data_IF_312150347256
#
_entry.id   IF_312150347256
#
_cell.length_a   1.000
_cell.length_b   1.000
_cell.length_c   1.000
_cell.angle_alpha   90.00
_cell.angle_beta   90.00
_cell.angle_gamma   90.00
#
_symmetry.space_group_name_H-M   'P 1'
#
loop_
_entity.id
_entity.type
_entity.pdbx_description
1 polymer ?
#
# COMPACT_ATOMS: atom_id res chain seq x y z
N UNK A 1 -9.62 7.82 8.37
CA UNK A 1 -8.23 7.76 8.32
C UNK A 1 -7.56 7.35 7.47
N UNK A 2 -7.59 6.37 5.75
CA UNK A 2 -7.39 6.56 4.89
C UNK A 2 -7.79 8.04 3.68
N UNK A 3 -8.98 8.54 4.07
CA UNK A 3 -9.17 9.78 3.78
C UNK A 3 -8.51 10.37 3.58
N UNK A 4 -7.97 10.81 4.76
CA UNK A 4 -6.91 12.00 5.00
C UNK A 4 -5.78 11.94 4.64
N UNK A 5 -4.97 10.65 4.98
CA UNK A 5 -3.77 10.47 4.40
C UNK A 5 -4.11 10.70 2.60
N UNK A 6 -5.08 10.01 1.73
CA UNK A 6 -4.84 10.24 0.15
C UNK A 6 -5.28 11.74 0.10
N UNK A 7 -5.43 12.62 0.69
CA UNK A 7 -5.62 13.60 0.37
C UNK A 7 -4.73 14.61 0.68
N UNK A 8 -3.81 14.46 1.31
CA UNK A 8 -2.32 14.85 1.64
C UNK A 8 -1.24 14.30 0.11
N UNK A 9 -1.66 13.27 0.04
CA UNK A 9 -0.80 12.91 -1.35
C UNK A 9 -1.52 13.34 -2.23
N UNK A 10 -2.93 13.50 -2.62
CA UNK A 10 -3.03 14.44 -3.94
C UNK A 10 -2.84 15.79 -4.07
N UNK A 11 -2.41 16.56 -2.71
CA UNK A 11 -1.42 17.63 -2.60
C UNK A 11 0.22 17.68 -2.70
N UNK A 12 0.46 16.58 -2.72
CA UNK A 12 1.84 16.47 -3.19
C UNK A 12 2.39 16.58 -4.29
N UNK A 13 1.40 16.24 -5.34
CA UNK A 13 1.50 16.37 -6.60
C UNK A 13 1.46 17.40 -7.46
N UNK A 14 1.95 17.99 -8.48
CA UNK A 14 2.31 19.22 -9.46
C UNK A 14 0.92 19.29 -9.85
N UNK A 15 0.66 20.76 -9.83
CA UNK A 15 -0.76 20.94 -10.67
C UNK A 15 -0.61 20.84 -12.26
N UNK A 16 0.61 20.59 -12.63
CA UNK A 16 0.20 19.90 -14.24
C UNK A 16 0.72 18.46 -14.20
N UNK A 17 0.38 17.41 -13.22
CA UNK A 17 0.63 16.16 -13.50
C UNK A 17 -0.03 15.67 -13.76
N UNK A 18 0.26 14.60 -15.16
CA UNK A 18 -0.46 14.25 -16.11
C UNK A 18 -0.83 12.92 -14.73
N UNK A 19 -3.11 12.92 -15.58
CA UNK A 19 -3.27 12.15 -14.56
C UNK A 19 -3.13 10.87 -14.45
N UNK A 20 -2.63 10.02 -15.71
CA UNK A 20 -1.87 8.72 -15.53
C UNK A 20 -0.96 8.66 -14.35
N UNK A 21 0.18 9.64 -14.23
CA UNK A 21 1.01 9.60 -12.88
C UNK A 21 0.63 9.69 -11.68
N UNK A 22 -0.49 10.30 -11.56
CA UNK A 22 -1.26 10.24 -10.68
C UNK A 22 -1.76 9.18 -10.16
N UNK A 23 -2.59 8.68 -10.98
CA UNK A 23 -3.26 7.27 -10.98
C UNK A 23 -2.49 6.73 -10.33
N UNK A 24 -0.74 5.92 -11.00
CA UNK A 24 0.20 4.99 -10.56
C UNK A 24 0.23 5.77 -9.40
N UNK A 25 0.94 6.46 -9.06
CA UNK A 25 1.30 6.79 -7.71
C UNK A 25 0.40 6.52 -6.61
N UNK A 26 -1.08 6.76 -6.57
CA UNK A 26 -1.98 6.51 -5.84
C UNK A 26 -2.14 4.41 -5.51
N UNK A 27 -2.05 4.35 -6.85
CA UNK A 27 -2.20 2.79 -6.72
C UNK A 27 -1.35 2.11 -5.71
N UNK A 28 0.06 2.54 -6.13
CA UNK A 28 1.46 2.71 -5.52
C UNK A 28 1.51 2.57 -3.87
N UNK A 29 1.09 3.71 -3.87
CA UNK A 29 0.61 4.25 -2.05
C UNK A 29 -0.34 3.30 -1.57
N UNK A 30 -1.41 3.54 -2.06
CA UNK A 30 -2.11 1.95 -1.70
C UNK A 30 -1.84 0.84 -0.74
N UNK A 31 -1.16 0.05 -1.49
CA UNK A 31 -0.13 -0.98 -1.47
C UNK A 31 0.40 -1.06 0.16
N UNK A 32 0.70 0.27 0.29
CA UNK A 32 1.19 0.27 2.18
C UNK A 32 0.24 0.63 2.93
N UNK A 33 -0.74 1.09 2.32
CA UNK A 33 -2.26 0.27 3.73
C UNK A 33 -2.34 -0.54 3.77
N UNK A 34 -2.40 -1.38 2.90
CA UNK A 34 -3.23 -2.89 2.29
C UNK A 34 -2.18 -4.16 2.98
N UNK A 35 -0.64 -4.12 3.87
CA UNK A 35 0.34 -4.21 4.49
C UNK A 35 -0.35 -5.59 5.28
N UNK A 36 -1.03 -5.08 6.22
CA UNK A 36 -2.12 -6.37 6.89
C UNK A 36 -2.75 -7.54 5.99
N UNK A 37 -3.16 -7.69 5.49
CA UNK A 37 -3.94 -8.28 4.09
C UNK A 37 -2.40 -9.12 2.89
N UNK A 38 -1.37 -8.42 2.96
CA UNK A 38 -0.15 -9.17 2.78
C UNK A 38 1.08 -9.81 3.30
N UNK A 39 0.15 -10.12 5.15
CA UNK A 39 0.59 -11.11 6.04
C UNK A 39 0.83 -12.37 5.97
N UNK A 40 1.07 -12.83 4.53
CA UNK A 40 1.54 -14.63 4.06
C UNK A 40 2.44 -14.65 4.72
N UNK A 41 3.30 -13.65 5.47
CA UNK A 41 4.75 -13.78 5.78
C UNK A 41 5.27 -14.73 6.91
N UNK A 42 3.77 -14.13 7.96
CA UNK A 42 3.83 -14.61 9.28
C UNK A 42 3.02 -16.39 9.50
N UNK A 43 2.40 -16.34 8.54
CA UNK A 43 1.64 -17.65 8.53
C UNK A 43 2.39 -19.01 8.02
N UNK A 44 3.72 -18.87 7.17
CA UNK A 44 4.34 -19.94 6.96
C UNK A 44 5.51 -20.04 7.42
N UNK A 45 5.48 -19.51 8.99
CA UNK A 45 6.63 -19.83 9.62
C UNK A 45 6.15 -20.56 10.95
N UNK A 46 4.90 -21.10 11.32
CA UNK A 46 4.47 -21.82 12.03
C UNK A 46 4.29 -23.09 11.24
N UNK A 47 4.21 -23.56 9.97
CA UNK A 47 3.93 -24.65 9.72
C UNK A 47 5.34 -25.74 9.55
N UNK A 48 6.46 -24.74 9.36
CA UNK A 48 7.90 -24.89 9.55
C UNK A 48 8.47 -25.50 10.87
N UNK A 49 7.54 -25.55 12.13
CA UNK A 49 7.94 -25.79 13.18
C UNK A 49 7.03 -27.05 13.94
N UNK A 50 6.36 -27.26 12.99
CA UNK A 50 4.90 -28.73 13.13
C UNK A 50 5.73 -29.70 12.48
N UNK A 51 6.51 -29.98 11.48
CA UNK A 51 7.17 -30.88 10.52
C UNK A 51 8.59 -31.22 11.32
N UNK A 52 9.40 -30.87 11.56
CA UNK A 52 9.93 -31.31 12.79
C UNK A 52 10.22 -31.99 13.57
#
# INVERSE_FOLDING_TARGET
>A
MLHDQLMNFYRGFRRDAHPMAIMCGVVGALSSFYHDSTDIATHTLEWSLLTA
#
